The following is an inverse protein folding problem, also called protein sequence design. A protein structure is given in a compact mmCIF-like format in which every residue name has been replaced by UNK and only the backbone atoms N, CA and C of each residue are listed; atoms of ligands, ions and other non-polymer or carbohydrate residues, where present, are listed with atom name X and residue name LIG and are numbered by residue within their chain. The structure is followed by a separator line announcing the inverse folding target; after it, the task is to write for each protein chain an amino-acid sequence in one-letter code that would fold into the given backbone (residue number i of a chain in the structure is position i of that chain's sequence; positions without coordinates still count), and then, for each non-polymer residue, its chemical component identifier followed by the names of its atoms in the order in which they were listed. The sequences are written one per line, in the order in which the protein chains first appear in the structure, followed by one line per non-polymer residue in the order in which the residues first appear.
data_IF_945668382997
#
_entry.id   IF_945668382997
#
_cell.length_a   1.000
_cell.length_b   1.000
_cell.length_c   1.000
_cell.angle_alpha   90.00
_cell.angle_beta   90.00
_cell.angle_gamma   90.00
#
_symmetry.space_group_name_H-M   'P 1'
#
loop_
_entity.id
_entity.type
_entity.pdbx_description
1 polymer ?
#
# COMPACT_ATOMS: atom_id res chain seq x y z
N UNK A 1 -3.85 -27.84 15.87
CA UNK A 1 -3.17 -28.53 16.42
C UNK A 1 -3.05 -30.27 15.56
N UNK A 2 -1.66 -30.65 15.80
CA UNK A 2 -1.79 -32.13 15.20
C UNK A 2 -2.50 -32.97 16.44
N UNK A 3 -2.69 -32.87 17.20
CA UNK A 3 -3.53 -33.64 18.33
C UNK A 3 -5.24 -33.26 18.04
N UNK A 4 -5.22 -32.52 17.26
CA UNK A 4 -7.15 -32.20 17.39
C UNK A 4 -8.16 -33.16 17.57
N UNK A 5 -8.97 -33.19 18.01
CA UNK A 5 -9.95 -34.14 17.85
C UNK A 5 -10.94 -33.63 17.93
N UNK A 6 -10.97 -32.17 17.60
CA UNK A 6 -12.52 -31.60 17.78
C UNK A 6 -12.99 -31.29 16.43
N UNK A 7 -14.22 -30.75 15.71
CA UNK A 7 -14.78 -30.71 14.61
C UNK A 7 -14.02 -30.40 13.70
N UNK A 8 -13.92 -31.11 12.45
CA UNK A 8 -13.00 -30.62 11.06
C UNK A 8 -13.22 -28.91 10.68
N UNK A 9 -12.23 -28.38 10.43
CA UNK A 9 -12.32 -27.18 10.36
C UNK A 9 -12.85 -27.03 8.68
N UNK A 10 -13.67 -25.56 8.34
CA UNK A 10 -13.81 -25.67 6.94
C UNK A 10 -12.90 -24.56 6.82
N UNK A 11 -12.06 -24.00 7.61
CA UNK A 11 -10.54 -23.43 7.05
C UNK A 11 -9.63 -24.30 6.39
N UNK A 12 -9.74 -25.88 6.70
CA UNK A 12 -8.78 -26.64 6.59
C UNK A 12 -7.87 -26.81 7.91
N UNK A 13 -6.59 -27.58 7.92
CA UNK A 13 -5.87 -27.68 8.68
C UNK A 13 -4.57 -27.14 8.62
N UNK A 14 -3.78 -26.44 9.50
CA UNK A 14 -2.46 -25.71 9.26
C UNK A 14 -1.69 -26.14 11.09
N UNK A 15 -0.63 -26.37 10.88
CA UNK A 15 0.09 -26.42 12.29
C UNK A 15 0.35 -25.50 12.76
N UNK A 16 0.93 -24.91 13.61
CA UNK A 16 1.19 -23.50 14.85
C UNK A 16 1.92 -22.98 14.20
N UNK A 17 3.04 -23.76 13.94
CA UNK A 17 3.94 -22.87 12.71
C UNK A 17 3.53 -21.88 11.62
N UNK A 18 2.32 -23.17 10.79
CA UNK A 18 1.41 -22.02 9.27
C UNK A 18 1.33 -21.05 9.94
N UNK A 19 0.30 -21.21 11.05
CA UNK A 19 -0.53 -20.24 11.68
C UNK A 19 0.34 -19.02 11.90
N UNK A 20 1.49 -19.28 12.55
CA UNK A 20 1.61 -17.82 13.14
C UNK A 20 2.89 -17.14 11.78
N UNK A 21 2.90 -18.13 10.88
CA UNK A 21 3.29 -17.62 9.57
C UNK A 21 2.61 -16.80 8.57
N UNK A 22 1.12 -17.32 8.62
CA UNK A 22 0.54 -17.04 7.71
C UNK A 22 0.02 -15.88 8.24
N UNK A 23 -0.33 -15.75 9.71
CA UNK A 23 -0.82 -14.50 10.66
C UNK A 23 0.20 -13.19 10.17
N UNK A 24 1.95 -13.36 10.59
CA UNK A 24 2.27 -12.38 10.72
C UNK A 24 2.70 -11.70 8.75
N UNK A 25 2.84 -12.89 8.03
CA UNK A 25 2.57 -12.50 6.68
C UNK A 25 1.45 -11.50 6.59
N UNK A 26 0.56 -11.58 6.90
CA UNK A 26 -0.84 -11.01 6.81
C UNK A 26 -1.02 -9.69 7.28
N UNK A 27 -0.38 -9.36 8.46
CA UNK A 27 -0.18 -8.27 8.80
C UNK A 27 0.48 -7.76 8.27
N UNK A 28 2.14 -8.18 7.66
CA UNK A 28 3.08 -7.57 7.00
C UNK A 28 2.53 -6.96 5.39
N UNK A 29 1.53 -7.90 4.69
CA UNK A 29 0.95 -7.46 3.73
C UNK A 29 0.23 -6.25 3.96
N UNK A 30 -0.71 -6.32 4.98
CA UNK A 30 -1.69 -5.51 5.51
C UNK A 30 -1.00 -3.78 5.47
N UNK A 31 -0.04 -3.72 6.41
CA UNK A 31 1.09 -3.22 6.28
C UNK A 31 1.61 -2.06 5.46
N UNK A 32 1.91 -3.02 3.83
CA UNK A 32 2.16 -2.51 2.97
C UNK A 32 0.82 -2.16 1.97
N UNK A 33 -0.50 -2.71 1.68
CA UNK A 33 -1.16 -2.53 0.99
C UNK A 33 -2.56 -2.29 1.11
N UNK A 34 -2.67 -2.14 2.76
CA UNK A 34 -3.78 -1.31 3.40
C UNK A 34 -3.71 -0.44 4.27
N UNK A 35 -2.92 0.66 4.11
CA UNK A 35 -2.13 1.57 5.01
C UNK A 35 -3.08 2.14 5.60
N UNK A 36 -4.41 2.57 5.01
CA UNK A 36 -5.70 2.92 5.86
C UNK A 36 -6.39 2.08 6.84
N UNK A 37 -6.24 0.42 6.67
CA UNK A 37 -6.77 -0.21 7.51
C UNK A 37 -6.48 0.07 9.01
N UNK A 38 -5.11 0.83 9.04
CA UNK A 38 -5.36 1.11 10.90
C UNK A 38 -4.60 0.15 11.69
N UNK A 39 -5.79 -0.39 12.45
CA UNK A 39 -5.31 -1.46 13.39
C UNK A 39 -5.76 -2.54 12.84
N UNK A 40 -5.76 -3.81 12.29
CA UNK A 40 -6.41 -4.86 12.33
C UNK A 40 -6.91 -5.52 13.03
N UNK A 41 -7.98 -6.09 13.64
CA UNK A 41 -8.65 -6.86 14.66
C UNK A 41 -8.14 -8.47 14.14
N UNK A 42 -7.51 -8.66 15.29
CA UNK A 42 -6.97 -10.35 14.83
C UNK A 42 -8.35 -11.56 15.37
N UNK A 43 -8.76 -12.52 14.81
CA UNK A 43 -10.31 -13.10 14.86
C UNK A 43 -10.57 -12.60 16.15
N UNK A 44 -10.17 -13.67 17.33
CA UNK A 44 -10.88 -14.52 18.82
C UNK A 44 -9.67 -13.72 19.74
N UNK A 45 -9.69 -13.23 20.71
CA UNK A 45 -9.46 -13.18 21.83
C UNK A 45 -9.64 -14.20 22.91
N UNK A 46 -10.28 -14.81 23.30
CA UNK A 46 -10.78 -15.90 23.41
C UNK A 46 -12.43 -16.39 22.96
N UNK A 47 -12.64 -17.83 22.02
CA UNK A 47 -14.23 -17.85 21.47
C UNK A 47 -14.57 -18.38 22.49
N UNK A 48 -16.05 -17.57 22.68
CA UNK A 48 -17.46 -18.33 23.33
C UNK A 48 -17.83 -19.19 22.77
N UNK A 49 -17.35 -20.44 22.72
CA UNK A 49 -17.77 -21.52 21.93
C UNK A 49 -17.30 -22.85 23.20
N UNK A 50 -17.73 -24.38 22.01
CA UNK A 50 -17.30 -25.50 22.67
C UNK A 50 -15.90 -25.66 22.86
N UNK A 51 -15.01 -26.97 23.36
CA UNK A 51 -13.52 -26.95 23.29
C UNK A 51 -13.17 -27.69 21.92
N UNK A 52 -14.23 -28.09 20.94
CA UNK A 52 -13.92 -28.97 20.16
C UNK A 52 -14.44 -28.02 18.78
N UNK A 53 -14.36 -27.01 19.26
CA UNK A 53 -14.63 -26.23 17.75
C UNK A 53 -13.73 -24.99 17.04
N UNK A 54 -13.62 -25.60 16.01
CA UNK A 54 -12.48 -25.23 15.53
C UNK A 54 -12.04 -23.88 15.08
N UNK A 55 -12.90 -22.72 15.91
CA UNK A 55 -12.50 -21.35 15.99
C UNK A 55 -11.71 -21.31 17.20
N UNK A 56 -11.04 -22.14 17.73
CA UNK A 56 -9.99 -22.24 19.00
C UNK A 56 -8.50 -21.90 18.11
N UNK A 57 -8.67 -22.59 16.81
CA UNK A 57 -7.58 -22.05 15.59
C UNK A 57 -7.21 -20.40 15.65
N UNK A 58 -8.12 -19.51 16.01
CA UNK A 58 -7.31 -18.19 15.67
C UNK A 58 -7.85 -17.42 17.34
N UNK A 59 -7.83 -18.13 18.32
CA UNK A 59 -7.47 -17.69 19.45
C UNK A 59 -5.85 -17.06 20.15
N UNK A 60 -5.88 -15.96 20.61
CA UNK A 60 -5.07 -15.79 21.44
C UNK A 60 -4.90 -16.11 22.67
N UNK A 61 -5.69 -16.26 23.20
CA UNK A 61 -5.83 -17.41 24.54
C UNK A 61 -6.44 -18.69 24.68
N UNK A 62 -5.67 -19.37 25.03
CA UNK A 62 -6.63 -20.92 24.84
C UNK A 62 -7.37 -21.19 25.74
N UNK A 63 -8.20 -22.26 25.65
CA UNK A 63 -9.12 -23.12 27.14
C UNK A 63 -8.99 -22.73 28.66
N UNK A 64 -7.40 -22.80 28.98
CA UNK A 64 -6.95 -22.83 30.35
C UNK A 64 -6.23 -21.34 30.39
N UNK A 65 -6.88 -20.39 29.77
CA UNK A 65 -6.41 -19.00 30.14
C UNK A 65 -4.87 -18.52 29.65
N UNK A 66 -4.26 -19.24 29.14
CA UNK A 66 -2.73 -19.35 28.53
C UNK A 66 -2.71 -18.51 27.49
N UNK A 67 -1.42 -17.78 27.12
CA UNK A 67 -0.79 -17.58 25.79
C UNK A 67 -0.96 -18.50 25.04
N UNK A 68 -1.82 -18.62 23.69
CA UNK A 68 -1.08 -19.30 22.72
C UNK A 68 0.03 -18.97 22.18
N UNK A 69 0.85 -19.57 21.66
CA UNK A 69 2.51 -19.42 20.65
C UNK A 69 1.88 -18.04 19.66
N UNK A 70 0.62 -17.86 19.11
CA UNK A 70 0.21 -16.88 18.19
C UNK A 70 0.47 -15.82 19.29
N UNK A 71 0.07 -15.42 20.13
CA UNK A 71 -0.18 -14.72 21.12
C UNK A 71 1.47 -13.92 21.59
N UNK A 72 2.39 -14.91 21.65
CA UNK A 72 3.36 -14.37 21.72
C UNK A 72 4.32 -14.08 20.28
N UNK A 73 3.78 -14.49 19.39
CA UNK A 73 4.78 -14.61 18.18
C UNK A 73 3.93 -13.04 17.36
N UNK A 74 2.80 -12.49 18.53
CA UNK A 74 2.15 -10.83 17.92
C UNK A 74 3.39 -10.15 18.83
N UNK A 75 2.91 -10.30 19.98
CA UNK A 75 3.77 -9.70 20.89
C UNK A 75 5.46 -9.41 20.64
N UNK A 76 6.04 -10.32 19.84
CA UNK A 76 7.30 -10.18 19.78
C UNK A 76 7.41 -9.74 17.68
N UNK A 77 6.74 -9.48 17.27
CA UNK A 77 6.32 -8.85 16.19
C UNK A 77 6.80 -7.49 16.06
N UNK A 78 7.94 -6.91 15.53
CA UNK A 78 8.30 -5.93 15.09
C UNK A 78 7.90 -5.08 13.92
N UNK A 79 6.80 -3.94 14.55
CA UNK A 79 6.57 -2.93 13.60
C UNK A 79 7.70 -2.56 12.55
N UNK A 80 7.99 -1.66 11.40
CA UNK A 80 8.83 -1.08 11.04
C UNK A 80 8.77 0.24 11.89
N UNK A 81 9.94 0.21 11.70
CA UNK A 81 10.70 1.62 13.01
C UNK A 81 10.62 2.83 11.73
N UNK A 82 10.18 3.20 10.82
CA UNK A 82 10.20 4.34 9.80
C UNK A 82 8.34 3.88 9.28
N UNK A 83 8.36 5.21 9.11
CA UNK A 83 7.14 5.62 7.86
C UNK A 83 7.31 5.18 6.57
N UNK A 84 6.22 3.88 6.44
CA UNK A 84 6.12 3.22 4.96
C UNK A 84 5.14 3.94 4.20
N UNK A 85 4.06 3.18 3.57
CA UNK A 85 3.18 3.50 2.93
C UNK A 85 1.93 4.05 3.54
N UNK A 86 1.67 5.05 3.31
CA UNK A 86 -0.41 5.95 4.35
C UNK A 86 0.12 7.07 4.23
N UNK A 87 -0.35 7.30 5.35
CA UNK A 87 -0.94 8.97 6.03
C UNK A 87 -0.72 8.84 7.59
N UNK A 88 0.52 9.92 7.83
CA UNK A 88 0.72 10.13 9.20
C UNK A 88 0.96 11.64 9.72
N UNK A 89 0.23 11.56 10.92
CA UNK A 89 -0.04 13.30 11.37
C UNK A 89 1.58 13.46 11.50
N UNK A 90 1.72 14.90 11.83
CA UNK A 90 2.76 15.80 11.68
C UNK A 90 3.90 15.10 12.93
N UNK A 91 3.09 14.76 14.09
CA UNK A 91 3.46 14.55 15.25
C UNK A 91 3.93 12.78 15.21
N UNK A 92 5.02 12.57 14.77
CA UNK A 92 5.27 10.64 14.44
C UNK A 92 7.10 11.15 15.31
N UNK A 93 7.08 9.84 15.99
CA UNK A 93 8.46 9.78 16.22
C UNK A 93 9.32 9.57 15.69
N UNK A 94 9.20 9.78 14.15
CA UNK A 94 10.32 10.01 12.66
C UNK A 94 10.43 11.44 12.76
N UNK A 95 9.40 12.26 13.07
CA UNK A 95 9.15 13.85 13.02
C UNK A 95 10.44 14.64 13.82
N UNK A 96 10.75 15.54 13.54
CA UNK A 96 11.85 16.36 14.65
C UNK A 96 11.35 17.67 14.25
N UNK A 97 11.40 18.05 15.06
CA UNK A 97 11.36 20.25 14.85
C UNK A 97 12.15 20.79 15.40
N UNK A 98 12.53 21.75 14.87
CA UNK A 98 13.32 22.94 15.70
C UNK A 98 12.88 24.19 15.07
N UNK A 99 13.01 25.17 16.09
CA UNK A 99 13.10 26.57 16.33
C UNK A 99 11.23 26.69 17.04
N UNK A 100 10.34 27.63 17.21
CA UNK A 100 9.27 27.51 17.19
C UNK A 100 8.14 26.95 16.55
N UNK A 101 7.37 25.70 17.22
CA UNK A 101 5.94 25.36 16.61
C UNK A 101 5.05 24.71 17.74
N UNK A 102 3.51 24.54 16.84
CA UNK A 102 2.49 24.34 17.87
C UNK A 102 2.07 23.66 17.36
N UNK A 103 1.38 22.46 17.99
CA UNK A 103 0.40 21.38 17.86
C UNK A 103 -0.49 21.19 18.33
N UNK A 104 -1.58 20.42 17.30
CA UNK A 104 -2.86 20.43 17.54
C UNK A 104 -3.36 18.87 17.02
N UNK A 105 -4.98 19.10 17.28
CA UNK A 105 -5.43 17.69 16.31
C UNK A 105 -5.46 18.12 14.71
N UNK A 106 -5.64 19.62 14.70
CA UNK A 106 -5.54 19.81 12.91
C UNK A 106 -4.03 19.84 12.54
N UNK A 107 -2.75 19.34 13.57
CA UNK A 107 -1.26 19.62 13.00
C UNK A 107 -0.98 20.39 13.26
N UNK A 108 0.70 20.42 12.65
CA UNK A 108 1.75 21.47 13.33
C UNK A 108 1.72 22.90 12.40
N UNK A 109 1.87 24.03 12.87
CA UNK A 109 1.65 24.93 12.90
C UNK A 109 2.72 25.55 13.01
N UNK A 110 3.06 26.91 12.24
CA UNK A 110 4.50 27.38 11.96
C UNK A 110 4.60 28.28 12.81
N UNK A 111 6.13 28.26 14.13
CA UNK A 111 6.05 29.80 14.84
C UNK A 111 6.00 30.77 14.13
N UNK A 112 5.55 32.02 14.89
CA UNK A 112 5.47 33.20 14.83
C UNK A 112 6.57 34.20 14.76
N UNK A 113 7.78 33.69 15.04
CA UNK A 113 9.27 34.29 15.52
C UNK A 113 9.82 34.20 13.67
N UNK A 114 10.05 34.94 12.73
CA UNK A 114 11.00 34.84 11.67
C UNK A 114 12.30 34.68 12.08
N UNK A 115 12.93 35.14 13.31
CA UNK A 115 14.59 34.78 13.54
C UNK A 115 14.64 33.32 14.04
N UNK A 116 13.70 32.58 13.89
CA UNK A 116 13.93 31.10 14.35
C UNK A 116 13.91 29.59 13.31
N UNK A 117 13.65 30.26 12.44
CA UNK A 117 13.97 29.52 10.44
C UNK A 117 12.87 28.17 10.97
N UNK A 118 11.94 28.10 11.12
CA UNK A 118 11.30 26.92 11.60
C UNK A 118 11.28 25.97 10.87
N UNK A 119 12.30 24.79 11.36
CA UNK A 119 12.21 23.44 10.15
C UNK A 119 11.77 22.02 11.68
N UNK A 120 11.74 21.23 9.78
CA UNK A 120 11.08 20.32 10.24
C UNK A 120 12.18 19.10 9.45
N UNK A 121 11.95 17.59 9.80
CA UNK A 121 13.00 16.57 9.40
C UNK A 121 12.11 15.35 9.51
N UNK A 122 11.97 14.55 8.57
CA UNK A 122 10.76 13.85 8.91
C UNK A 122 11.92 12.38 8.34
N UNK A 123 12.09 11.48 8.72
CA UNK A 123 12.34 10.00 8.16
C UNK A 123 11.13 8.81 8.04
N UNK A 124 11.35 8.34 6.59
CA UNK A 124 10.86 7.68 6.06
C UNK A 124 11.14 6.81 5.09
N UNK A 125 10.44 5.47 5.18
CA UNK A 125 11.08 4.44 3.87
C UNK A 125 10.22 4.15 2.61
N UNK A 126 10.65 4.28 1.65
CA UNK A 126 9.59 4.63 0.33
C UNK A 126 10.42 5.10 -1.02
N UNK A 127 9.59 5.51 -2.17
CA UNK A 127 9.87 5.77 -3.24
C UNK A 127 9.65 7.71 -3.45
N UNK A 128 8.45 7.64 -2.49
CA UNK A 128 8.02 9.05 -3.05
C UNK A 128 7.18 9.39 -1.37
N UNK A 129 7.27 10.59 -1.30
CA UNK A 129 7.03 11.76 -0.24
C UNK A 129 5.76 12.70 -0.52
N UNK A 130 4.99 12.99 0.33
CA UNK A 130 4.14 14.29 0.20
C UNK A 130 3.85 14.57 1.21
N UNK A 131 3.78 16.25 0.82
CA UNK A 131 2.83 16.79 2.38
C UNK A 131 1.55 17.07 2.34
N UNK A 132 0.47 16.53 3.20
CA UNK A 132 -0.36 17.29 3.59
C UNK A 132 -0.75 18.78 3.85
N UNK A 133 -0.89 19.62 2.99
CA UNK A 133 -0.57 21.14 3.50
C UNK A 133 -1.78 21.55 3.37
N UNK A 134 -2.24 22.72 4.50
CA UNK A 134 -3.32 23.53 4.64
C UNK A 134 -3.33 24.95 3.82
N UNK A 135 -3.63 24.69 2.78
CA UNK A 135 -3.41 26.57 2.02
C UNK A 135 -4.34 27.29 1.99
N UNK A 136 -4.20 28.18 1.86
CA UNK A 136 -5.33 29.63 2.66
C UNK A 136 -5.02 31.22 1.82
N UNK A 137 -5.62 31.77 1.86
CA UNK A 137 -5.26 33.36 1.45
C UNK A 137 -4.14 34.06 2.66
N UNK A 138 -3.31 33.71 2.30
CA UNK A 138 -1.66 33.71 3.28
C UNK A 138 -0.76 33.42 2.39
N UNK A 139 0.25 33.99 2.84
CA UNK A 139 1.77 34.32 1.70
C UNK A 139 2.64 33.36 2.17
N UNK A 140 3.40 32.25 2.31
CA UNK A 140 4.18 31.40 3.35
C UNK A 140 5.13 30.38 2.12
N UNK A 141 5.61 30.05 2.67
CA UNK A 141 6.93 29.45 1.77
C UNK A 141 7.67 27.62 2.71
N UNK A 142 7.54 26.69 2.13
CA UNK A 142 8.00 25.70 2.89
C UNK A 142 9.34 25.65 1.40
N UNK A 143 10.31 24.89 1.97
CA UNK A 143 11.64 24.64 1.25
C UNK A 143 12.49 23.50 1.35
N UNK A 144 11.43 22.33 1.09
CA UNK A 144 11.59 20.75 0.94
C UNK A 144 13.09 20.47 0.46
N UNK A 145 13.86 19.52 0.99
CA UNK A 145 14.51 18.84 0.44
C UNK A 145 14.94 17.19 0.94
N UNK A 146 15.10 16.76 0.04
CA UNK A 146 15.34 15.08 0.00
C UNK A 146 17.00 14.55 0.40
N UNK A 147 16.83 14.24 1.30
CA UNK A 147 18.65 13.75 1.19
C UNK A 147 19.43 14.60 1.29
N UNK A 148 19.74 15.77 1.37
CA UNK A 148 20.49 17.00 1.33
C UNK A 148 20.04 17.46 -0.48
N UNK A 149 19.76 17.23 -0.84
CA UNK A 149 19.51 17.57 -2.41
C UNK A 149 18.02 18.61 -2.82
N UNK A 150 17.49 19.41 -3.79
CA UNK A 150 16.41 19.56 -3.77
C UNK A 150 15.29 18.75 -4.40
N UNK A 151 14.29 19.14 -3.22
CA UNK A 151 13.13 18.29 -3.88
C UNK A 151 12.91 18.14 -5.23
N UNK A 152 12.10 16.90 -5.63
CA UNK A 152 12.26 16.89 -7.33
C UNK A 152 10.65 16.86 -8.30
N UNK A 153 9.77 16.72 -7.20
CA UNK A 153 8.34 16.73 -7.13
C UNK A 153 7.48 18.06 -7.35
N UNK A 154 8.50 19.42 -6.74
CA UNK A 154 8.01 20.80 -6.63
C UNK A 154 8.38 21.77 -7.54
N UNK A 155 8.02 22.81 -7.81
CA UNK A 155 8.36 23.99 -8.29
C UNK A 155 9.97 24.58 -7.83
N UNK A 156 11.06 25.30 -8.55
CA UNK A 156 11.74 25.28 -8.19
C UNK A 156 11.99 27.31 -8.43
N UNK A 157 12.71 28.05 -7.74
CA UNK A 157 12.52 29.47 -7.74
C UNK A 157 13.54 29.96 -8.63
N UNK A 158 13.99 31.42 -8.94
CA UNK A 158 14.83 31.66 -9.90
C UNK A 158 16.43 31.20 -9.38
N UNK A 159 16.52 30.75 -8.23
CA UNK A 159 18.26 30.52 -7.76
C UNK A 159 18.20 28.75 -7.72
N UNK A 160 17.24 27.91 -8.17
CA UNK A 160 17.11 26.73 -7.94
C UNK A 160 16.27 25.86 -7.27
N UNK A 161 15.84 26.88 -6.06
CA UNK A 161 15.33 25.99 -4.86
C UNK A 161 14.47 25.62 -4.83
N UNK A 162 13.87 24.32 -4.34
CA UNK A 162 12.39 23.72 -4.28
C UNK A 162 11.85 24.35 -3.58
N UNK A 163 10.90 24.58 -3.92
CA UNK A 163 9.45 24.86 -2.97
C UNK A 163 8.29 25.13 -3.10
N UNK A 164 7.34 25.25 -2.03
CA UNK A 164 5.68 25.09 -2.19
C UNK A 164 5.25 26.35 -1.46
N UNK A 165 4.11 27.06 -2.56
CA UNK A 165 3.62 27.98 -2.15
C UNK A 165 2.39 27.90 -1.63
N UNK A 166 2.20 28.53 0.11
CA UNK A 166 0.40 27.84 0.64
C UNK A 166 -0.42 28.43 0.35
N UNK A 167 -0.60 29.59 -0.82
CA UNK A 167 -1.39 30.44 -0.73
C UNK A 167 -2.70 29.20 -1.97
N UNK A 168 -3.81 29.18 -1.52
CA UNK A 168 -4.80 28.87 -2.14
C UNK A 168 -5.30 29.79 -3.88
N UNK A 169 -4.84 28.68 -4.50
CA UNK A 169 -5.38 29.25 -5.91
C UNK A 169 -6.91 29.73 -6.13
N UNK A 170 -7.78 28.65 -5.28
CA UNK A 170 -9.44 29.04 -5.29
C UNK A 170 -9.25 30.55 -4.14
N UNK A 171 -8.25 30.73 -3.68
CA UNK A 171 -8.67 32.32 -2.37
C UNK A 171 -9.32 33.53 -3.48
N UNK A 172 -8.95 33.47 -4.55
CA UNK A 172 -9.42 34.33 -5.60
C UNK A 172 -11.07 35.20 -5.27
N UNK A 173 -12.06 34.65 -4.54
CA UNK A 173 -12.88 35.39 -4.23
C UNK A 173 -12.77 36.01 -2.86
N UNK A 174 -13.18 37.09 -2.56
CA UNK A 174 -12.18 37.85 -1.41
C UNK A 174 -13.98 37.19 -0.57
N UNK A 175 -14.97 37.08 -0.62
CA UNK A 175 -16.02 37.02 -0.24
C UNK A 175 -16.11 35.27 0.87
N UNK A 176 -15.01 34.30 0.02
CA UNK A 176 -15.23 33.08 0.74
C UNK A 176 -13.31 32.53 0.50
N UNK A 177 -12.75 33.13 0.94
CA UNK A 177 -11.29 32.25 1.24
C UNK A 177 -11.38 30.70 1.35
N UNK A 178 -11.46 29.90 0.39
CA UNK A 178 -11.28 28.31 0.10
C UNK A 178 -9.96 28.33 0.71
N UNK A 179 -10.25 27.54 2.58
CA UNK A 179 -8.94 26.75 3.33
C UNK A 179 -9.06 26.01 2.32
N UNK A 180 -7.89 25.03 1.89
CA UNK A 180 -7.94 23.71 1.06
C UNK A 180 -6.97 22.45 1.40
N UNK A 181 -7.21 21.33 2.15
CA UNK A 181 -6.42 20.68 2.12
C UNK A 181 -5.66 19.75 1.21
N UNK A 182 -4.77 20.11 0.08
CA UNK A 182 -4.14 19.77 -0.57
C UNK A 182 -2.79 18.79 -0.32
N UNK A 183 -2.91 17.38 -0.92
CA UNK A 183 -1.60 16.61 -0.77
C UNK A 183 -0.45 17.10 -1.94
N UNK A 184 0.35 17.72 -1.66
CA UNK A 184 1.26 18.05 -2.18
C UNK A 184 2.67 16.87 -2.41
N UNK A 185 2.92 16.79 -3.33
CA UNK A 185 4.06 15.74 -3.64
C UNK A 185 5.17 16.41 -3.41
N UNK A 186 6.38 16.25 -2.58
CA UNK A 186 7.59 16.87 -2.35
C UNK A 186 8.41 15.76 -3.07
N UNK A 187 8.49 14.67 -3.08
CA UNK A 187 9.26 13.74 -3.86
C UNK A 187 8.69 12.49 -5.14
N UNK A 188 9.41 12.33 -6.08
CA UNK A 188 8.97 11.20 -6.83
C UNK A 188 9.81 10.37 -7.44
N UNK A 189 9.80 8.92 -7.40
CA UNK A 189 10.47 7.92 -8.17
C UNK A 189 12.19 8.09 -7.15
N UNK A 190 12.18 8.03 -5.64
CA UNK A 190 13.46 8.24 -5.48
C UNK A 190 14.07 6.51 -5.49
N UNK A 191 15.19 6.12 -5.05
CA UNK A 191 15.33 4.79 -4.92
C UNK A 191 14.83 4.19 -4.12
N UNK A 192 14.55 2.56 -3.85
CA UNK A 192 13.38 2.26 -2.89
C UNK A 192 14.76 2.09 -1.54
N UNK A 193 14.51 3.06 -0.55
CA UNK A 193 14.88 2.60 0.55
C UNK A 193 14.70 3.95 1.67
N UNK A 194 15.69 4.40 2.47
CA UNK A 194 15.46 5.30 3.57
C UNK A 194 16.17 6.70 3.51
N UNK A 195 14.83 7.45 3.36
CA UNK A 195 15.33 9.08 2.83
C UNK A 195 14.71 9.38 4.33
N UNK A 196 15.43 10.80 4.02
CA UNK A 196 15.31 12.03 4.83
C UNK A 196 14.44 13.37 4.23
N UNK A 197 13.69 13.70 4.72
CA UNK A 197 12.68 14.79 3.81
C UNK A 197 13.13 16.18 4.97
N UNK A 198 14.04 17.05 5.06
CA UNK A 198 13.64 18.43 5.71
C UNK A 198 13.16 19.23 5.17
N UNK A 199 12.88 20.20 6.08
CA UNK A 199 11.80 21.63 5.04
C UNK A 199 12.32 22.65 6.27
N UNK A 200 12.40 23.89 5.57
CA UNK A 200 12.67 25.00 6.21
C UNK A 200 11.36 25.78 5.92
N UNK A 201 10.94 26.56 6.94
CA UNK A 201 9.36 27.55 6.75
C UNK A 201 9.84 28.90 6.77
N UNK A 202 9.41 29.65 5.80
CA UNK A 202 9.15 31.08 5.75
C UNK A 202 7.72 31.43 5.68
N UNK A 203 7.42 31.75 7.07
CA UNK A 203 6.18 32.59 7.66
C UNK A 203 5.41 31.27 7.63
N UNK A 204 3.56 31.39 7.90
CA UNK A 204 2.92 30.85 7.71
C UNK A 204 2.38 30.20 9.07
N UNK A 205 2.92 31.15 10.32
CA UNK A 205 1.87 31.06 11.59
C UNK A 205 0.42 31.03 11.82
N UNK A 206 0.33 30.46 12.87
CA UNK A 206 -1.72 30.64 13.26
C UNK A 206 -2.61 30.21 11.76
N UNK A 207 -1.59 29.01 10.94
CA UNK A 207 -2.57 28.52 9.73
C UNK A 207 -2.52 27.03 9.84
N UNK A 208 -1.78 26.75 10.54
CA UNK A 208 -2.08 24.99 10.43
C UNK A 208 -1.75 24.38 9.73
N UNK A 209 -0.71 24.84 9.12
CA UNK A 209 -0.21 24.83 7.13
C UNK A 209 0.77 23.38 7.25
N UNK A 210 0.25 22.61 7.84
CA UNK A 210 1.21 21.29 8.05
C UNK A 210 0.14 20.16 8.34
N UNK A 211 -0.71 19.74 7.95
CA UNK A 211 -2.07 18.56 7.59
C UNK A 211 -1.24 17.47 8.43
N UNK A 212 -0.05 16.56 7.48
CA UNK A 212 0.67 15.45 7.72
C UNK A 212 1.94 15.12 6.20
N UNK A 213 2.07 13.87 6.68
CA UNK A 213 2.98 13.64 5.60
C UNK A 213 1.71 12.32 4.73
N UNK A 214 2.22 11.92 3.43
CA UNK A 214 2.07 10.95 2.88
C UNK A 214 3.46 10.32 2.12
N UNK A 215 3.65 8.93 2.74
CA UNK A 215 5.09 8.36 1.75
C UNK A 215 4.26 6.98 0.97
N UNK A 216 4.88 6.33 0.19
CA UNK A 216 4.51 5.49 -1.30
C UNK A 216 5.79 5.17 -1.13
N UNK A 217 6.18 3.51 -1.43
CA UNK A 217 6.80 2.79 -2.17
C UNK A 217 6.40 2.58 -4.23
N UNK A 218 5.58 3.79 -4.48
CA UNK A 218 5.51 3.74 -5.95
C UNK A 218 4.37 3.45 -6.27
N UNK A 219 4.30 2.11 -7.30
CA UNK A 219 3.40 1.68 -7.63
C UNK A 219 3.02 0.43 -7.03
N UNK A 220 2.24 -0.07 -6.22
CA UNK A 220 2.19 -1.13 -5.33
C UNK A 220 1.70 -2.21 -6.02
N UNK A 221 0.28 -1.53 -6.83
CA UNK A 221 -0.09 -3.12 -7.91
C UNK A 221 1.07 -3.39 -9.14
N UNK A 222 2.02 -2.93 -9.30
CA UNK A 222 3.46 -3.44 -10.46
C UNK A 222 4.06 -5.27 -10.43
N UNK A 223 3.99 -5.11 -9.25
CA UNK A 223 4.37 -6.42 -9.09
C UNK A 223 3.75 -7.84 -9.52
N UNK A 224 2.01 -7.30 -9.15
CA UNK A 224 1.41 -8.29 -9.30
C UNK A 224 0.97 -7.80 -11.22
N UNK A 225 0.89 -6.99 -11.38
CA UNK A 225 0.21 -6.78 -12.61
C UNK A 225 1.42 -7.80 -13.60
N UNK A 226 2.91 -7.30 -13.33
CA UNK A 226 4.06 -8.39 -14.01
C UNK A 226 3.53 -9.89 -13.91
N UNK A 227 3.22 -10.05 -12.13
CA UNK A 227 2.72 -11.69 -12.19
C UNK A 227 1.60 -12.18 -13.33
N UNK A 228 0.40 -11.17 -14.01
CA UNK A 228 -0.87 -11.40 -14.59
C UNK A 228 0.14 -11.62 -16.03
N UNK A 229 0.86 -10.76 -16.16
CA UNK A 229 1.42 -10.75 -17.22
C UNK A 229 2.16 -12.06 -18.20
N UNK A 230 3.11 -12.48 -16.73
CA UNK A 230 3.56 -13.82 -17.21
C UNK A 230 2.57 -14.86 -17.21
N UNK A 231 1.59 -15.05 -16.10
CA UNK A 231 0.53 -15.59 -16.43
C UNK A 231 -0.45 -15.87 -17.55
N UNK A 232 -0.53 -14.80 -18.40
CA UNK A 232 -1.08 -14.67 -19.56
C UNK A 232 -0.15 -15.13 -20.48
N UNK A 233 1.29 -14.83 -20.55
CA UNK A 233 1.84 -15.53 -21.60
C UNK A 233 2.07 -17.28 -21.41
N UNK A 234 2.04 -17.85 -20.42
CA UNK A 234 2.20 -18.86 -20.05
C UNK A 234 1.12 -19.48 -20.49
N UNK A 235 -0.30 -18.92 -20.42
CA UNK A 235 -1.78 -19.55 -21.03
C UNK A 235 -1.21 -19.28 -22.31
N UNK A 236 -1.18 -18.30 -22.83
CA UNK A 236 -0.45 -17.93 -24.59
C UNK A 236 -0.10 -19.03 -24.93
N UNK A 237 1.19 -19.44 -24.33
CA UNK A 237 2.26 -21.14 -24.84
C UNK A 237 1.44 -22.37 -24.56
N UNK A 238 1.02 -22.53 -23.66
CA UNK A 238 0.40 -23.57 -23.14
C UNK A 238 -0.99 -24.01 -24.16
N UNK A 239 -1.68 -23.16 -24.75
CA UNK A 239 -2.83 -23.41 -25.21
C UNK A 239 -2.16 -23.22 -27.18
N UNK A 240 -0.81 -22.52 -27.21
CA UNK A 240 -0.11 -22.92 -28.83
C UNK A 240 0.15 -24.08 -28.68
N UNK A 241 0.90 -24.87 -27.69
CA UNK A 241 1.55 -26.06 -27.81
C UNK A 241 0.32 -27.13 -27.59
N UNK A 242 -0.81 -27.15 -26.87
CA UNK A 242 -2.12 -27.71 -27.11
C UNK A 242 -2.79 -27.94 -28.12
N UNK A 243 -2.15 -26.78 -28.81
CA UNK A 243 -3.36 -26.55 -30.23
C UNK A 243 -2.55 -27.51 -31.60
N UNK A 244 -0.83 -27.23 -31.23
CA UNK A 244 -0.39 -28.01 -31.71
C UNK A 244 -0.35 -29.22 -31.81
N UNK A 245 -0.54 -30.06 -30.72
CA UNK A 245 -0.02 -31.30 -30.14
C UNK A 245 -1.27 -31.71 -30.76
N UNK A 246 -2.62 -31.26 -30.28
CA UNK A 246 -3.75 -31.83 -31.25
C UNK A 246 -4.02 -31.71 -32.76
N UNK A 247 -3.53 -31.10 -33.26
CA UNK A 247 -3.30 -31.00 -34.79
C UNK A 247 -2.37 -32.42 -35.21
N UNK A 248 -1.02 -32.60 -34.39
CA UNK A 248 -0.13 -33.43 -34.79
C UNK A 248 -0.23 -35.09 -34.30
N UNK A 249 -1.73 -34.71 -33.22
CA UNK A 249 -2.35 -36.17 -33.04
C UNK A 249 -3.30 -37.01 -34.14
N UNK A 250 -2.67 -38.08 -34.24
CA UNK A 250 -3.34 -38.87 -35.40
C UNK A 250 -4.96 -39.59 -34.27
N UNK A 251 -5.80 -38.83 -34.72
CA UNK A 251 -7.11 -39.10 -34.18
C UNK A 251 -8.02 -40.01 -34.61
N UNK A 252 -7.67 -40.61 -35.82
CA UNK A 252 -8.30 -41.27 -36.88
C UNK A 252 -7.52 -42.78 -36.05
N UNK A 253 -6.64 -42.62 -35.26
CA UNK A 253 -6.13 -44.11 -34.65
C UNK A 253 -6.67 -44.22 -33.14
N UNK A 254 -7.08 -43.12 -32.49
CA UNK A 254 -7.54 -43.29 -31.32
C UNK A 254 -9.15 -43.59 -31.88
N UNK A 255 -9.85 -42.52 -31.93
CA UNK A 255 -11.46 -42.46 -31.62
C UNK A 255 -11.71 -43.36 -32.87
N UNK A 256 -12.68 -43.83 -32.71
CA UNK A 256 -13.92 -44.94 -33.42
C UNK A 256 -14.74 -44.17 -33.91
N UNK A 257 -14.88 -44.37 -35.41
CA UNK A 257 -15.59 -43.76 -36.18
C UNK A 257 -17.34 -43.47 -36.12
N UNK A 258 -17.67 -43.89 -34.85
CA UNK A 258 -18.81 -43.61 -34.58
C UNK A 258 -19.23 -42.61 -33.16
N UNK A 259 -18.36 -41.97 -33.03
CA UNK A 259 -18.61 -40.63 -32.41
C UNK A 259 -19.00 -39.65 -33.08
N UNK A 260 -20.62 -39.43 -32.99
CA UNK A 260 -21.01 -38.46 -33.54
C UNK A 260 -21.00 -36.53 -33.11
N UNK A 261 -20.11 -36.47 -32.32
CA UNK A 261 -19.03 -34.89 -32.34
C UNK A 261 -18.28 -34.54 -33.05
N UNK A 262 -17.44 -35.75 -34.04
CA UNK A 262 -16.38 -35.00 -34.21
C UNK A 262 -17.26 -34.73 -36.21
N UNK A 263 -17.79 -35.71 -36.44
CA UNK A 263 -18.98 -35.07 -38.09
C UNK A 263 -19.23 -33.34 -38.16
N UNK A 264 -20.06 -32.97 -36.59
CA UNK A 264 -20.21 -31.15 -36.81
C UNK A 264 -19.05 -30.55 -36.77
N UNK A 265 -17.72 -30.60 -35.98
CA UNK A 265 -16.36 -29.86 -36.35
C UNK A 265 -16.17 -30.26 -37.79
N UNK A 266 -15.97 -31.30 -38.34
CA UNK A 266 -15.43 -31.39 -39.80
C UNK A 266 -16.02 -30.48 -40.51
N UNK A 267 -17.65 -30.44 -40.13
CA UNK A 267 -18.71 -29.32 -40.84
C UNK A 267 -18.38 -27.85 -40.77
N UNK A 268 -18.26 -27.38 -39.89
CA UNK A 268 -17.44 -26.13 -39.40
C UNK A 268 -16.56 -26.00 -39.77
N UNK A 269 -14.73 -26.46 -40.17
CA UNK A 269 -13.51 -26.49 -40.66
C UNK A 269 -14.14 -25.35 -42.35
N UNK A 270 -15.21 -26.03 -42.67
CA UNK A 270 -15.32 -25.72 -44.34
C UNK A 270 -15.95 -24.15 -44.07
N UNK A 271 -16.51 -23.64 -42.93
CA UNK A 271 -17.23 -22.36 -43.07
C UNK A 271 -15.28 -21.60 -42.70
N UNK A 272 -15.04 -21.36 -41.83
CA UNK A 272 -14.04 -20.51 -41.32
C UNK A 272 -12.80 -20.09 -42.69
N UNK A 273 -12.75 -21.19 -43.38
CA UNK A 273 -11.61 -21.24 -44.36
C UNK A 273 -12.05 -20.27 -45.99
N UNK A 274 -13.53 -20.34 -45.74
CA UNK A 274 -14.16 -19.58 -47.10
C UNK A 274 -14.47 -18.18 -46.67
N UNK A 275 -14.16 -17.56 -45.13
CA UNK A 275 -14.36 -16.37 -45.20
C UNK A 275 -13.56 -16.11 -45.17
N UNK A 276 -11.98 -16.43 -45.16
CA UNK A 276 -10.24 -16.11 -45.21
C UNK A 276 -10.37 -15.86 -46.20
N UNK A 277 -10.85 -16.45 -47.24
CA UNK A 277 -10.49 -16.33 -48.55
C UNK A 277 -11.63 -15.42 -49.86
N UNK A 278 -12.54 -14.76 -49.34
CA UNK A 278 -13.44 -13.67 -49.46
C UNK A 278 -12.72 -12.24 -49.19
#
# INVERSE_FOLDING_TARGET
PADWQGEPSIWGKVTQDEQIQYTTQALDRTHRELPWLGAMILHHWQPATTDDDPQWGFALIDQQNQPTPLLQAIQSYDMPDLPQNGLFHPRTPTARYSGVWTFSELGADIGWLETTDSQLEFEFEGTDVAMLLREGDYVAFLYPTIDDRQANATPQDSNGNAYVFLRSDSAVDPESPAEEINLIPISRQLSQGKHTLKIVADKGWDQWAIAGFAVSSGNLTQYYDNQIAIGLLALIVSCTVLIMSAIQTPWQDIVPPSTIVFRTLASTSHLIISAITS
#
